data_IF_174412298174
#
_entry.id   IF_174412298174
#
_cell.length_a   1.000
_cell.length_b   1.000
_cell.length_c   1.000
_cell.angle_alpha   90.00
_cell.angle_beta   90.00
_cell.angle_gamma   90.00
#
_symmetry.space_group_name_H-M   'P 1'
#
loop_
_entity.id
_entity.type
_entity.pdbx_description
1 polymer ?
#
# COMPACT_ATOMS: atom_id res chain seq x y z
N UNK A 1 -4.05 14.87 14.22
CA UNK A 1 -3.54 13.95 14.84
C UNK A 1 -3.67 13.06 13.37
N UNK A 2 -3.11 13.19 12.37
CA UNK A 2 -3.20 12.70 11.35
C UNK A 2 -1.99 11.92 10.62
N UNK A 3 -1.98 10.75 11.09
CA UNK A 3 -0.51 10.00 10.89
C UNK A 3 -0.76 8.88 9.82
N UNK A 4 -1.28 9.14 8.59
CA UNK A 4 -1.47 8.56 7.66
C UNK A 4 -0.77 9.25 6.32
N UNK A 5 0.35 8.65 5.90
CA UNK A 5 0.85 9.58 5.01
C UNK A 5 0.86 8.63 3.61
N UNK A 6 0.32 7.31 3.71
CA UNK A 6 0.12 6.59 2.56
C UNK A 6 -0.97 5.48 2.70
N UNK A 7 -1.76 5.57 1.87
CA UNK A 7 -2.58 4.15 1.25
C UNK A 7 -2.37 3.67 -0.06
N UNK A 8 -2.34 2.18 -0.11
CA UNK A 8 -1.72 1.20 -0.93
C UNK A 8 -3.06 0.58 -1.58
N UNK A 9 -3.69 0.62 -2.05
CA UNK A 9 -4.90 -0.10 -2.46
C UNK A 9 -5.11 -1.10 -3.76
N UNK A 10 -5.17 -2.45 -3.69
CA UNK A 10 -5.71 -3.54 -4.67
C UNK A 10 -6.68 -3.40 -5.88
N UNK A 11 -6.31 -3.43 -6.81
CA UNK A 11 -7.57 -2.71 -7.51
C UNK A 11 -8.15 -4.84 -8.31
N UNK A 12 -7.53 -5.62 -7.41
CA UNK A 12 -8.14 -7.06 -7.53
C UNK A 12 -9.05 -6.75 -6.70
N UNK A 13 -9.89 -6.11 -5.73
CA UNK A 13 -11.03 -6.00 -4.82
C UNK A 13 -12.34 -6.27 -5.49
N UNK A 14 -13.21 -7.77 -5.11
CA UNK A 14 -14.35 -8.03 -5.85
C UNK A 14 -15.13 -7.12 -5.29
N UNK A 15 -15.16 -6.45 -4.14
CA UNK A 15 -16.18 -5.56 -3.97
C UNK A 15 -16.12 -4.10 -3.79
N UNK A 16 -16.78 -3.71 -5.31
CA UNK A 16 -16.86 -2.28 -5.85
C UNK A 16 -17.16 -0.98 -4.77
N UNK A 17 -17.88 -1.48 -3.41
CA UNK A 17 -18.02 -0.91 -2.50
C UNK A 17 -16.31 -0.28 -1.95
N UNK A 18 -15.85 -1.77 -1.30
CA UNK A 18 -14.52 -1.29 -0.75
C UNK A 18 -13.57 -0.67 -1.56
N UNK A 19 -13.53 -0.08 -3.13
CA UNK A 19 -12.39 0.81 -3.52
C UNK A 19 -13.39 1.78 -3.33
N UNK A 20 -14.89 2.32 -3.53
CA UNK A 20 -15.75 3.50 -3.41
C UNK A 20 -15.20 3.94 -2.30
N UNK A 21 -15.03 3.05 -0.86
CA UNK A 21 -15.10 3.74 0.40
C UNK A 21 -13.63 4.39 0.67
N UNK A 22 -12.25 3.57 0.26
CA UNK A 22 -10.87 3.96 0.03
C UNK A 22 -10.98 5.45 -0.89
N UNK A 23 -11.36 5.22 -2.20
CA UNK A 23 -11.12 6.35 -2.75
C UNK A 23 -12.09 7.61 -1.98
N UNK A 24 -13.09 7.14 -1.51
CA UNK A 24 -13.31 8.47 -0.75
C UNK A 24 -12.52 9.08 0.73
N UNK A 25 -12.54 7.96 1.31
CA UNK A 25 -11.67 8.28 2.75
C UNK A 25 -10.25 8.90 2.37
N UNK A 26 -9.70 8.79 1.11
CA UNK A 26 -8.44 8.94 0.42
C UNK A 26 -8.70 10.72 0.20
N UNK A 27 -9.70 10.93 -0.42
CA UNK A 27 -9.72 12.54 -0.78
C UNK A 27 -10.13 13.09 0.23
N UNK A 28 -11.25 12.22 1.32
CA UNK A 28 -11.45 13.50 2.41
C UNK A 28 -10.02 13.77 2.99
N UNK A 29 -9.33 13.20 3.77
CA UNK A 29 -7.98 12.99 4.18
C UNK A 29 -6.91 13.43 3.35
N UNK A 30 -6.49 14.15 2.15
CA UNK A 30 -5.71 14.41 1.26
C UNK A 30 -4.66 13.30 1.09
N UNK A 31 -4.99 11.99 1.24
CA UNK A 31 -4.02 10.97 1.81
C UNK A 31 -3.60 10.31 0.64
N UNK A 32 -2.22 10.24 -0.33
CA UNK A 32 -1.91 9.82 -1.16
C UNK A 32 -2.32 8.29 -1.27
N UNK A 33 -3.13 7.84 -2.52
CA UNK A 33 -3.42 6.90 -3.02
C UNK A 33 -2.90 5.96 -3.84
N UNK A 34 -2.25 5.21 -3.59
CA UNK A 34 -1.39 4.17 -4.98
C UNK A 34 -2.53 2.79 -5.13
N UNK A 35 -2.79 2.62 -6.64
CA UNK A 35 -3.30 1.09 -6.92
C UNK A 35 -2.53 0.62 -7.65
N UNK A 36 -2.36 -0.64 -7.22
CA UNK A 36 -1.53 -1.71 -7.67
C UNK A 36 -2.73 -3.10 -7.92
N UNK A 37 -1.99 -3.82 -9.19
CA UNK A 37 -3.13 -4.88 -9.97
C UNK A 37 -3.15 -6.23 -9.31
N UNK A 38 -2.71 -6.43 -8.46
CA UNK A 38 -1.91 -7.90 -8.08
C UNK A 38 -1.85 -7.61 -6.26
N UNK A 39 -3.12 -7.90 -5.50
CA UNK A 39 -3.03 -8.51 -4.68
C UNK A 39 -2.01 -9.17 -3.99
N UNK A 40 -1.97 -10.38 -4.85
CA UNK A 40 -0.30 -11.05 -4.46
C UNK A 40 0.76 -10.36 -3.75
N UNK A 41 0.96 -9.82 -5.09
CA UNK A 41 2.89 -8.96 -5.31
C UNK A 41 2.59 -8.08 -4.23
N UNK A 42 1.31 -7.09 -3.57
CA UNK A 42 1.13 -6.14 -2.33
C UNK A 42 1.71 -6.96 -1.13
N UNK A 43 0.85 -8.19 -1.02
CA UNK A 43 1.29 -9.17 0.39
C UNK A 43 2.78 -9.11 0.20
N UNK A 44 3.33 -9.89 -1.18
CA UNK A 44 4.56 -10.30 -1.07
C UNK A 44 5.75 -8.16 -0.56
N UNK A 45 4.94 -7.37 -1.12
CA UNK A 45 5.86 -6.17 -0.83
C UNK A 45 5.34 -5.73 0.54
N UNK A 46 4.60 -6.49 1.65
CA UNK A 46 4.68 -5.93 2.73
C UNK A 46 5.07 -7.28 4.06
N UNK A 47 5.37 -8.19 3.14
CA UNK A 47 6.43 -8.92 3.57
C UNK A 47 5.15 -9.85 4.81
N UNK A 48 4.00 -10.00 3.74
CA UNK A 48 2.94 -11.15 4.35
C UNK A 48 3.40 -12.67 3.92
N UNK A 49 3.94 -11.99 3.64
CA UNK A 49 4.79 -14.08 2.51
C UNK A 49 5.74 -14.82 4.10
N UNK A 50 5.32 -16.13 3.73
CA UNK A 50 6.52 -16.81 4.83
C UNK A 50 7.71 -17.05 3.86
N UNK A 51 8.99 -16.81 4.20
CA UNK A 51 10.24 -17.32 3.32
C UNK A 51 10.01 -18.85 3.94
N UNK A 52 9.72 -19.47 3.46
CA UNK A 52 10.94 -20.71 3.84
C UNK A 52 12.78 -20.81 3.67
N UNK A 53 13.05 -21.65 4.34
CA UNK A 53 14.50 -21.33 4.81
C UNK A 53 15.16 -21.77 3.47
N UNK A 54 14.95 -22.54 2.08
CA UNK A 54 15.14 -21.94 0.93
C UNK A 54 15.17 -20.92 0.00
N UNK A 55 14.71 -19.34 0.71
CA UNK A 55 14.73 -18.35 0.24
C UNK A 55 13.33 -18.08 -0.68
N UNK A 56 12.52 -19.08 -0.95
CA UNK A 56 11.37 -19.23 -1.66
C UNK A 56 10.10 -19.05 -1.05
N UNK A 57 9.27 -17.61 -1.54
CA UNK A 57 8.32 -17.16 -0.59
C UNK A 57 7.04 -18.45 -0.85
N UNK A 58 6.41 -18.69 0.39
CA UNK A 58 5.41 -20.23 0.64
C UNK A 58 4.76 -19.27 1.28
N UNK A 59 2.96 -19.73 0.69
CA UNK A 59 1.90 -18.71 1.35
C UNK A 59 1.76 -17.41 1.41
N UNK A 60 2.49 -17.05 0.54
CA UNK A 60 1.79 -15.71 -0.08
C UNK A 60 0.04 -15.14 0.67
N UNK A 61 0.41 -14.29 1.54
CA UNK A 61 -1.43 -13.53 1.87
C UNK A 61 -1.57 -12.68 0.86
N UNK A 62 -2.56 -12.43 0.14
CA UNK A 62 -2.86 -11.65 -0.52
C UNK A 62 -3.44 -9.99 0.28
N UNK A 63 -2.75 -8.89 0.28
CA UNK A 63 -3.48 -7.63 1.05
C UNK A 63 -4.34 -7.01 0.11
N UNK A 64 -5.39 -6.52 0.54
CA UNK A 64 -6.29 -6.31 0.04
C UNK A 64 -5.91 -4.17 -0.40
N UNK A 65 -5.54 -3.64 1.48
CA UNK A 65 -5.27 -2.41 1.51
C UNK A 65 -4.16 -2.42 2.14
N UNK A 66 -3.39 -1.40 2.08
CA UNK A 66 -1.85 -0.87 3.22
C UNK A 66 -2.01 0.55 3.47
N UNK A 67 -1.97 0.66 4.27
CA UNK A 67 -1.82 1.98 5.31
C UNK A 67 -0.49 2.36 6.08
N UNK A 68 0.52 2.98 5.27
CA UNK A 68 1.66 3.60 6.38
C UNK A 68 1.10 4.73 7.14
N UNK A 69 1.43 4.27 8.02
CA UNK A 69 0.90 5.14 9.54
C UNK A 69 2.40 5.50 9.92
N UNK A 70 3.49 5.57 9.87
CA UNK A 70 4.46 6.02 10.51
C UNK A 70 5.69 5.29 9.63
N UNK A 71 6.88 6.21 9.25
CA UNK A 71 8.06 5.49 8.44
C UNK A 71 9.31 5.25 9.40
N UNK A 72 8.96 5.38 10.73
CA UNK A 72 9.61 5.03 12.04
C UNK A 72 11.44 6.18 11.96
N UNK A 73 11.81 6.39 10.08
CA UNK A 73 13.23 6.38 9.97
C UNK A 73 12.93 7.48 8.66
N UNK A 74 13.46 9.03 8.80
CA UNK A 74 13.51 9.57 7.26
C UNK A 74 14.77 9.00 6.66
N UNK A 75 14.38 7.80 5.66
CA UNK A 75 15.48 7.12 4.57
C UNK A 75 15.40 8.10 3.90
N UNK A 76 16.22 7.31 2.11
CA UNK A 76 15.64 7.95 1.26
C UNK A 76 14.69 7.45 0.32
N UNK A 77 13.63 6.18 1.00
CA UNK A 77 12.12 5.73 0.61
C UNK A 77 11.37 6.56 0.66
N UNK A 78 11.02 7.61 2.04
CA UNK A 78 10.86 8.79 2.00
C UNK A 78 10.73 9.88 0.98
N UNK A 79 12.00 10.17 0.75
CA UNK A 79 11.98 10.86 -0.85
C UNK A 79 11.43 10.28 -1.76
N UNK A 80 11.64 9.14 -2.36
CA UNK A 80 10.95 8.78 -3.63
C UNK A 80 9.48 8.49 -3.48
N UNK A 81 9.41 8.40 -2.09
CA UNK A 81 7.79 8.53 -2.43
C UNK A 81 6.69 9.86 -2.51
N UNK A 82 7.79 10.69 -2.16
CA UNK A 82 7.71 12.69 -2.00
C UNK A 82 7.50 12.89 -3.73
N UNK A 83 8.74 12.27 -3.95
CA UNK A 83 8.83 12.35 -5.62
C UNK A 83 8.17 11.99 -6.54
N UNK A 84 7.39 10.90 -6.26
CA UNK A 84 6.82 10.11 -6.95
C UNK A 84 5.25 11.28 -6.65
N UNK A 85 4.87 11.05 -5.80
CA UNK A 85 3.34 12.21 -6.03
C UNK A 85 3.33 13.37 -6.00
N UNK A 86 5.00 14.34 -6.22
CA UNK A 86 5.27 15.11 -6.72
C UNK A 86 5.05 15.14 -8.52
N UNK A 87 5.65 14.43 -9.00
CA UNK A 87 5.68 13.82 -9.62
C UNK A 87 4.14 13.16 -10.98
N UNK A 88 3.40 13.15 -10.01
CA UNK A 88 1.87 12.34 -10.80
C UNK A 88 1.05 13.54 -10.23
N UNK A 89 1.17 14.76 -10.18
CA UNK A 89 0.50 16.35 -9.69
C UNK A 89 0.51 17.17 -10.69
#
# INVERSE_FOLDING_TARGET
>A
MHQVHLCVLASNCNEPMYVKLMEAFCTEHQINLIKVNDNKKLGEWVGLSKIDQEYKPHKVVGCSCVVVKDYGKESQAKDVIKEYFKCKK
#
